data_IF_649674734888
#
_entry.id   IF_649674734888
#
_cell.length_a   1.000
_cell.length_b   1.000
_cell.length_c   1.000
_cell.angle_alpha   90.00
_cell.angle_beta   90.00
_cell.angle_gamma   90.00
#
_symmetry.space_group_name_H-M   'P 1'
#
loop_
_entity.id
_entity.type
_entity.pdbx_description
1 polymer ?
#
# COMPACT_ATOMS: atom_id res chain seq x y z
N UNK A 1 1.31 -19.00 -28.56
CA UNK A 1 1.53 -17.57 -27.95
C UNK A 1 0.63 -17.44 -26.97
N UNK A 2 -0.86 -17.17 -27.08
CA UNK A 2 -1.62 -16.21 -26.44
C UNK A 2 -2.06 -16.94 -25.13
N UNK A 3 -1.96 -17.78 -25.01
CA UNK A 3 -1.84 -18.93 -23.44
C UNK A 3 -1.40 -18.34 -22.61
N UNK A 4 -0.07 -18.06 -23.17
CA UNK A 4 1.26 -17.79 -22.11
C UNK A 4 1.05 -16.59 -21.56
N UNK A 5 1.05 -15.24 -22.38
CA UNK A 5 0.94 -13.76 -21.65
C UNK A 5 -0.06 -13.51 -20.38
N UNK A 6 -1.38 -14.35 -20.57
CA UNK A 6 -2.50 -14.35 -19.25
C UNK A 6 -1.88 -14.88 -18.21
N UNK A 7 -1.33 -16.08 -18.42
CA UNK A 7 -0.58 -16.91 -17.36
C UNK A 7 0.28 -15.51 -16.58
N UNK A 8 1.52 -14.95 -17.11
CA UNK A 8 2.05 -14.31 -16.79
C UNK A 8 1.23 -12.78 -16.08
N UNK A 9 0.71 -12.24 -16.53
CA UNK A 9 -0.09 -11.34 -15.73
C UNK A 9 -0.23 -11.62 -14.78
N UNK A 10 -1.36 -12.50 -14.57
CA UNK A 10 -2.04 -13.60 -13.94
C UNK A 10 -1.12 -12.89 -11.87
N UNK A 11 -0.24 -14.24 -12.64
CA UNK A 11 0.61 -14.79 -11.78
C UNK A 11 1.72 -13.85 -10.97
N UNK A 12 1.76 -12.56 -11.72
CA UNK A 12 2.87 -11.37 -11.13
C UNK A 12 1.92 -10.45 -10.56
N UNK A 13 0.69 -10.45 -10.52
CA UNK A 13 0.00 -9.71 -9.64
C UNK A 13 -0.07 -10.12 -8.15
N UNK A 14 0.08 -11.26 -8.02
CA UNK A 14 -0.43 -12.03 -7.09
C UNK A 14 0.69 -12.25 -5.95
N UNK A 15 1.87 -12.16 -6.72
CA UNK A 15 2.62 -11.73 -6.36
C UNK A 15 3.62 -10.54 -5.62
N UNK A 16 2.58 -9.40 -5.97
CA UNK A 16 3.67 -8.28 -5.53
C UNK A 16 2.69 -7.46 -4.51
N UNK A 17 1.52 -8.13 -4.12
CA UNK A 17 0.91 -7.75 -3.25
C UNK A 17 1.24 -8.71 -2.00
N UNK A 18 1.37 -9.85 -1.85
CA UNK A 18 1.85 -10.91 -1.17
C UNK A 18 3.55 -10.45 -0.25
N UNK A 19 4.31 -10.11 -1.91
CA UNK A 19 5.51 -10.04 -1.22
C UNK A 19 5.73 -9.06 -0.32
N UNK A 20 4.75 -7.78 0.10
CA UNK A 20 5.06 -6.85 0.74
C UNK A 20 4.79 -7.55 2.55
N UNK A 21 4.20 -8.70 2.60
CA UNK A 21 4.26 -9.24 3.88
C UNK A 21 4.54 -10.46 3.93
N UNK A 22 5.49 -10.89 3.88
CA UNK A 22 6.53 -11.87 3.78
C UNK A 22 7.83 -12.21 4.50
N UNK A 23 8.44 -10.80 5.14
CA UNK A 23 9.73 -10.24 4.93
C UNK A 23 10.24 -10.44 6.81
N UNK A 24 9.09 -11.55 7.53
CA UNK A 24 9.64 -11.56 8.79
C UNK A 24 9.04 -12.53 9.67
N UNK A 25 9.91 -13.38 9.64
CA UNK A 25 10.04 -14.61 10.32
C UNK A 25 11.27 -14.61 11.15
N UNK A 26 11.46 -14.56 12.64
CA UNK A 26 12.80 -14.54 13.28
C UNK A 26 12.58 -13.77 14.19
N UNK A 27 11.76 -14.30 15.99
CA UNK A 27 11.88 -13.84 17.04
C UNK A 27 13.00 -14.04 17.91
N UNK A 28 13.99 -13.84 18.34
CA UNK A 28 15.27 -14.19 18.83
C UNK A 28 14.83 -12.65 20.23
N UNK A 29 14.43 -12.82 21.21
CA UNK A 29 14.83 -12.03 22.54
C UNK A 29 15.82 -11.98 22.90
N UNK A 30 16.20 -10.71 23.37
CA UNK A 30 18.08 -10.84 24.00
C UNK A 30 17.99 -9.81 24.54
N UNK A 31 18.38 -9.71 25.78
CA UNK A 31 17.98 -8.77 26.94
C UNK A 31 19.39 -7.52 26.86
N UNK A 32 18.72 -6.54 27.27
CA UNK A 32 19.57 -5.31 27.30
C UNK A 32 21.13 -5.56 28.00
N UNK A 33 21.82 -4.86 27.77
CA UNK A 33 22.58 -4.41 28.60
C UNK A 33 23.05 -2.36 27.99
N UNK A 34 22.98 -1.63 29.00
CA UNK A 34 23.38 0.04 28.81
C UNK A 34 24.73 0.52 28.68
N UNK A 35 25.57 1.24 28.44
CA UNK A 35 26.00 2.34 28.69
C UNK A 35 26.36 2.79 27.40
N UNK A 36 25.83 4.14 27.88
CA UNK A 36 25.79 5.58 27.20
C UNK A 36 27.62 6.27 26.97
N UNK A 37 27.60 7.26 25.72
CA UNK A 37 28.36 8.06 25.91
C UNK A 37 27.64 9.39 25.24
N UNK A 38 27.50 10.59 26.49
CA UNK A 38 26.71 11.55 26.07
C UNK A 38 27.17 12.51 25.59
N UNK A 39 26.89 12.84 24.06
CA UNK A 39 26.67 14.00 23.53
C UNK A 39 26.17 15.59 24.05
N UNK A 40 26.84 16.36 24.82
CA UNK A 40 26.36 17.55 25.27
C UNK A 40 26.04 18.26 23.86
N UNK A 41 24.77 18.57 23.38
CA UNK A 41 23.93 19.08 22.62
C UNK A 41 22.96 19.81 23.05
N UNK A 42 23.11 21.16 23.38
CA UNK A 42 21.88 22.11 24.24
C UNK A 42 20.65 22.11 22.74
N UNK A 43 19.39 21.63 23.89
CA UNK A 43 18.38 21.67 22.88
C UNK A 43 17.98 23.16 22.76
N UNK A 44 17.95 23.48 21.77
CA UNK A 44 17.39 24.79 20.90
C UNK A 44 15.88 24.10 21.24
N UNK A 45 15.70 25.65 22.05
CA UNK A 45 13.95 25.40 22.87
C UNK A 45 13.49 25.65 20.98
N UNK A 46 12.34 24.78 20.94
CA UNK A 46 11.45 25.19 19.61
C UNK A 46 10.77 26.66 19.96
N UNK A 47 10.80 27.14 18.30
CA UNK A 47 10.18 28.49 18.51
C UNK A 47 8.36 27.92 18.56
N UNK A 48 7.71 28.14 19.71
CA UNK A 48 6.30 28.44 19.39
C UNK A 48 5.44 28.18 18.05
N UNK A 49 6.31 29.60 17.04
CA UNK A 49 5.58 29.60 16.32
C UNK A 49 5.94 28.60 14.64
N UNK A 50 6.98 28.51 14.96
CA UNK A 50 7.23 26.90 14.31
C UNK A 50 6.38 25.84 14.44
N UNK A 51 6.54 25.73 15.87
CA UNK A 51 5.69 24.42 16.26
C UNK A 51 4.04 24.35 15.90
N UNK A 52 3.18 25.62 16.27
CA UNK A 52 1.96 25.94 15.53
C UNK A 52 1.87 25.92 14.14
N UNK A 53 2.83 26.46 12.96
CA UNK A 53 2.81 26.24 11.60
C UNK A 53 2.94 24.93 11.27
N UNK A 54 3.96 23.99 11.57
CA UNK A 54 3.91 22.53 11.63
C UNK A 54 2.27 21.62 11.92
N UNK A 55 1.91 22.08 13.18
CA UNK A 55 0.41 21.47 13.27
C UNK A 55 -0.60 21.82 12.28
N UNK A 56 -0.63 23.14 11.33
CA UNK A 56 -1.53 23.65 11.33
C UNK A 56 -1.54 22.96 10.01
N UNK A 57 0.02 22.67 9.17
CA UNK A 57 0.00 22.29 8.44
C UNK A 57 -0.10 20.65 8.16
N UNK A 58 -0.14 19.96 9.63
CA UNK A 58 -0.55 18.47 9.26
C UNK A 58 -1.79 18.10 9.07
N UNK A 59 -2.91 19.63 9.67
CA UNK A 59 -3.66 19.59 9.98
C UNK A 59 -4.98 19.74 8.63
N UNK A 60 -4.01 20.43 8.06
CA UNK A 60 -4.26 21.43 6.67
C UNK A 60 -4.29 19.64 5.86
N UNK A 61 -3.20 18.71 5.80
CA UNK A 61 -3.27 17.68 4.99
C UNK A 61 -4.08 16.68 5.43
N UNK A 62 -4.73 16.63 6.40
CA UNK A 62 -5.93 15.30 7.11
C UNK A 62 -7.16 16.30 6.71
N UNK A 63 -7.45 17.10 6.34
CA UNK A 63 -8.42 17.85 6.03
C UNK A 63 -8.75 18.08 4.58
N UNK A 64 -7.40 17.64 3.45
CA UNK A 64 -7.61 17.29 2.44
C UNK A 64 -8.52 15.88 2.08
N UNK A 65 -8.46 15.20 2.99
CA UNK A 65 -9.19 13.72 2.57
C UNK A 65 -10.58 13.85 1.74
N UNK A 66 -10.38 13.08 1.02
CA UNK A 66 -11.44 12.57 0.06
C UNK A 66 -12.96 11.99 0.91
N UNK A 67 -13.85 11.92 0.98
CA UNK A 67 -14.94 11.74 1.98
C UNK A 67 -15.75 11.07 1.09
N UNK A 68 -15.70 10.62 0.10
CA UNK A 68 -16.80 9.67 -0.86
C UNK A 68 -16.71 8.41 -0.02
N UNK A 69 -18.02 7.65 -0.11
CA UNK A 69 -18.08 5.63 0.63
C UNK A 69 -17.37 5.26 -0.59
N UNK A 70 -18.03 5.79 -1.73
CA UNK A 70 -17.65 4.54 -2.96
C UNK A 70 -16.80 5.53 -4.18
N UNK A 71 -15.68 5.12 -4.19
CA UNK A 71 -14.97 5.11 -5.87
C UNK A 71 -14.92 4.02 -6.56
N UNK A 72 -15.09 4.31 -8.07
CA UNK A 72 -15.45 3.16 -8.86
C UNK A 72 -14.39 3.75 -10.07
N UNK A 73 -13.60 3.07 -10.57
CA UNK A 73 -12.69 3.66 -12.25
C UNK A 73 -12.46 2.64 -12.77
N UNK A 74 -12.46 3.02 -13.96
CA UNK A 74 -11.95 2.20 -15.34
C UNK A 74 -10.60 2.30 -15.15
N UNK A 75 -9.50 1.27 -15.17
CA UNK A 75 -7.67 1.29 -14.74
C UNK A 75 -7.53 0.86 -15.92
N UNK A 76 -6.06 1.34 -16.05
CA UNK A 76 -4.97 0.35 -16.50
C UNK A 76 -4.03 0.42 -15.21
N UNK A 77 -3.88 -1.15 -15.75
CA UNK A 77 -3.05 -1.70 -14.22
C UNK A 77 -1.60 -2.33 -15.28
N UNK A 78 -0.45 -1.86 -13.97
CA UNK A 78 0.67 -1.99 -15.04
C UNK A 78 1.74 -2.82 -13.97
N UNK A 79 2.41 -3.70 -14.34
CA UNK A 79 3.71 -4.68 -13.64
C UNK A 79 4.65 -4.60 -13.83
N UNK A 80 5.90 -3.57 -13.85
CA UNK A 80 7.46 -3.72 -14.25
C UNK A 80 7.99 -4.92 -13.62
N UNK A 81 8.32 -5.19 -14.07
CA UNK A 81 9.78 -6.63 -13.56
C UNK A 81 10.81 -6.28 -14.49
N UNK A 82 11.69 -5.90 -13.84
CA UNK A 82 13.32 -5.70 -14.63
C UNK A 82 13.09 -4.31 -15.82
N UNK A 83 13.23 -4.61 -16.93
CA UNK A 83 12.55 -3.89 -18.16
C UNK A 83 11.40 -4.44 -18.70
N UNK A 84 10.76 -5.23 -18.42
CA UNK A 84 9.39 -5.55 -18.86
C UNK A 84 8.39 -4.83 -18.20
N UNK A 85 7.61 -4.63 -18.90
CA UNK A 85 6.11 -3.87 -18.10
C UNK A 85 5.21 -4.31 -19.04
N UNK A 86 4.38 -5.09 -18.29
CA UNK A 86 2.74 -5.67 -18.36
C UNK A 86 1.78 -4.76 -18.14
N UNK A 87 0.67 -4.51 -19.14
CA UNK A 87 -0.15 -3.73 -18.62
C UNK A 87 -1.43 -4.18 -18.64
N UNK A 88 -2.45 -4.32 -18.57
CA UNK A 88 -3.91 -4.74 -18.50
C UNK A 88 -4.98 -4.05 -18.30
N UNK A 89 -6.27 -3.79 -18.90
CA UNK A 89 -7.25 -3.07 -18.70
C UNK A 89 -7.84 -3.64 -17.47
N UNK A 90 -8.82 -2.55 -16.53
CA UNK A 90 -9.45 -3.60 -15.54
C UNK A 90 -10.52 -1.90 -14.80
N UNK A 91 -10.99 -2.52 -13.78
CA UNK A 91 -12.41 -2.14 -12.67
C UNK A 91 -10.97 -1.48 -11.44
N UNK A 92 -11.12 -0.87 -10.84
CA UNK A 92 -10.86 -0.37 -9.41
C UNK A 92 -12.13 0.07 -8.45
N UNK A 93 -12.94 -0.92 -7.65
CA UNK A 93 -13.59 -0.42 -7.12
C UNK A 93 -13.82 -0.65 -5.62
N UNK A 94 -14.11 0.84 -4.59
CA UNK A 94 -13.87 0.62 -3.46
C UNK A 94 -14.70 1.48 -2.29
N UNK A 95 -14.92 0.72 -1.59
CA UNK A 95 -15.81 1.05 -0.40
C UNK A 95 -15.29 1.27 1.32
N UNK A 96 -15.39 2.67 1.07
CA UNK A 96 -14.91 3.05 2.60
C UNK A 96 -15.35 2.20 3.78
N UNK A 97 -14.28 1.60 4.56
CA UNK A 97 -14.35 0.74 5.42
C UNK A 97 -15.27 -0.76 5.20
N UNK A 98 -14.87 -1.00 3.99
CA UNK A 98 -15.53 -2.68 3.66
C UNK A 98 -14.87 -3.34 2.84
N UNK A 99 -14.66 -2.58 1.53
CA UNK A 99 -13.91 -3.36 0.42
C UNK A 99 -12.64 -2.48 -0.39
N UNK A 100 -11.76 -2.98 -1.20
CA UNK A 100 -10.75 -2.69 -2.05
C UNK A 100 -10.79 -3.78 -3.00
N UNK A 101 -11.59 -3.62 -4.52
CA UNK A 101 -11.57 -4.61 -4.90
C UNK A 101 -10.78 -4.00 -6.72
N UNK A 102 -10.00 -4.90 -7.38
CA UNK A 102 -9.19 -4.52 -8.57
C UNK A 102 -9.80 -5.65 -9.20
N UNK A 103 -10.56 -5.42 -10.12
CA UNK A 103 -10.57 -6.57 -11.56
C UNK A 103 -9.74 -6.26 -12.63
N UNK A 104 -9.12 -7.53 -12.80
CA UNK A 104 -8.06 -7.46 -14.40
C UNK A 104 -9.29 -7.79 -15.55
N UNK A 105 -8.90 -7.15 -16.84
CA UNK A 105 -9.27 -8.09 -17.92
C UNK A 105 -8.65 -8.64 -18.87
N UNK A 106 -9.00 -10.11 -19.48
CA UNK A 106 -8.27 -10.45 -21.03
C UNK A 106 -8.32 -9.26 -21.65
N UNK A 107 -7.01 -9.14 -22.35
CA UNK A 107 -7.08 -8.34 -23.34
C UNK A 107 -7.42 -8.15 -24.35
N UNK A 108 -8.54 -7.83 -25.04
CA UNK A 108 -8.86 -7.62 -26.62
C UNK A 108 -10.86 -8.31 -26.17
N UNK A 109 -10.95 -9.12 -25.07
CA UNK A 109 -11.89 -9.86 -24.98
C UNK A 109 -12.93 -9.29 -23.87
N UNK A 110 -12.40 -8.34 -22.66
CA UNK A 110 -12.92 -7.26 -21.66
C UNK A 110 -13.53 -8.41 -20.92
N UNK A 111 -13.43 -9.71 -20.75
CA UNK A 111 -13.67 -10.73 -19.76
C UNK A 111 -12.84 -10.58 -18.64
N UNK A 112 -13.00 -10.97 -17.32
CA UNK A 112 -12.19 -10.75 -15.66
C UNK A 112 -11.47 -11.64 -16.19
N UNK A 113 -10.45 -11.56 -16.06
CA UNK A 113 -9.27 -12.84 -15.96
C UNK A 113 -9.02 -12.93 -14.46
N UNK A 114 -8.75 -12.22 -13.61
CA UNK A 114 -8.50 -12.24 -11.90
C UNK A 114 -9.07 -11.05 -11.46
N UNK A 115 -9.20 -11.19 -9.95
CA UNK A 115 -9.88 -10.19 -9.19
C UNK A 115 -8.92 -10.15 -7.74
N UNK A 116 -8.87 -9.31 -7.30
CA UNK A 116 -8.08 -8.77 -6.10
C UNK A 116 -9.31 -8.00 -5.18
N UNK A 117 -9.20 -8.53 -3.98
CA UNK A 117 -10.20 -8.24 -2.79
C UNK A 117 -9.71 -8.21 -1.74
N UNK A 118 -9.81 -7.00 -1.30
CA UNK A 118 -9.10 -6.61 0.27
C UNK A 118 -10.26 -6.15 1.44
N UNK A 119 -10.49 -6.84 2.01
CA UNK A 119 -11.38 -6.30 3.28
C UNK A 119 -10.98 -6.61 4.41
N UNK A 120 -11.73 -6.04 5.44
CA UNK A 120 -11.02 -5.82 6.65
C UNK A 120 -10.38 -7.14 7.54
N UNK A 121 -11.00 -8.53 6.82
CA UNK A 121 -11.13 -9.47 7.63
C UNK A 121 -10.18 -10.80 6.73
N UNK A 122 -10.27 -9.98 5.46
CA UNK A 122 -9.48 -10.75 4.77
C UNK A 122 -8.91 -10.77 3.18
N UNK A 123 -7.99 -10.94 2.75
CA UNK A 123 -7.45 -10.89 1.15
C UNK A 123 -8.20 -11.92 0.21
N UNK A 124 -8.36 -11.29 -1.05
CA UNK A 124 -9.09 -12.72 -1.66
C UNK A 124 -8.10 -12.27 -3.05
N UNK A 125 -7.82 -13.32 -3.73
CA UNK A 125 -7.18 -13.65 -4.98
C UNK A 125 -8.29 -14.67 -5.68
N UNK A 126 -8.63 -14.26 -6.86
CA UNK A 126 -9.27 -15.33 -7.70
C UNK A 126 -9.06 -14.93 -9.22
N UNK A 127 -8.24 -16.14 -9.91
CA UNK A 127 -7.94 -16.40 -10.27
C UNK A 127 -9.07 -17.16 -11.28
N UNK A 128 -9.61 -16.34 -12.50
CA UNK A 128 -10.40 -17.09 -12.86
C UNK A 128 -10.23 -17.43 -14.63
N UNK A 129 -9.11 -17.80 -14.50
CA UNK A 129 -8.61 -18.65 -15.75
C UNK A 129 -8.87 -20.47 -15.59
N UNK A 130 -7.23 -20.23 -14.01
CA UNK A 130 -7.46 -21.59 -13.62
C UNK A 130 -8.56 -22.03 -12.86
N UNK A 131 -9.64 -21.39 -12.74
CA UNK A 131 -10.49 -21.92 -11.63
C UNK A 131 -10.19 -22.16 -10.30
N UNK A 132 -8.90 -21.17 -9.90
CA UNK A 132 -8.61 -21.07 -8.54
C UNK A 132 -8.62 -20.08 -7.95
N UNK A 133 -8.45 -19.77 -6.15
CA UNK A 133 -8.76 -18.67 -5.37
C UNK A 133 -7.29 -18.84 -3.83
N UNK A 134 -6.92 -17.93 -3.93
CA UNK A 134 -6.05 -17.67 -2.43
C UNK A 134 -7.81 -17.00 -1.70
N UNK A 135 -7.51 -17.27 0.03
CA UNK A 135 -7.78 -16.27 1.16
C UNK A 135 -7.07 -16.62 2.37
N UNK A 136 -6.61 -15.56 2.50
CA UNK A 136 -5.65 -15.29 3.53
C UNK A 136 -6.57 -14.49 4.61
N UNK A 137 -6.15 -14.40 5.74
CA UNK A 137 -6.51 -13.56 7.18
C UNK A 137 -4.72 -12.61 7.23
N UNK A 138 -4.99 -11.19 7.39
CA UNK A 138 -3.97 -10.74 7.80
C UNK A 138 -3.60 -10.59 8.46
N UNK A 139 -3.94 -11.66 9.92
CA UNK A 139 -3.59 -11.86 11.15
C UNK A 139 -2.58 -13.13 11.01
N UNK A 140 -2.53 -13.69 10.25
CA UNK A 140 -2.18 -15.21 9.87
C UNK A 140 -0.39 -14.91 9.32
N UNK A 141 0.02 -13.16 8.65
CA UNK A 141 0.92 -12.54 8.61
C UNK A 141 1.12 -11.93 9.17
N UNK A 142 2.52 -12.32 10.22
CA UNK A 142 2.99 -12.02 11.60
C UNK A 142 3.57 -10.31 11.03
N UNK A 143 4.14 -10.01 10.34
CA UNK A 143 4.31 -9.26 9.95
C UNK A 143 3.49 -7.47 9.77
N UNK A 144 2.56 -8.13 9.01
CA UNK A 144 1.42 -7.28 8.95
C UNK A 144 0.83 -7.14 10.32
N UNK A 145 0.28 -8.02 11.42
CA UNK A 145 -0.03 -8.02 11.95
C UNK A 145 0.55 -7.23 13.55
N UNK A 146 2.11 -7.41 13.64
CA UNK A 146 2.92 -7.08 14.54
C UNK A 146 3.32 -5.33 13.70
N UNK A 147 2.82 -4.52 13.18
CA UNK A 147 3.48 -3.69 12.48
C UNK A 147 2.12 -2.59 11.95
N UNK A 148 0.84 -3.34 12.70
CA UNK A 148 -0.35 -3.24 12.58
C UNK A 148 -0.72 -1.98 11.02
N UNK A 149 -0.18 -2.90 9.91
CA UNK A 149 -0.27 -3.00 8.38
C UNK A 149 -1.81 -3.83 8.12
N UNK A 150 -2.65 -2.93 8.50
CA UNK A 150 -4.04 -3.93 8.33
C UNK A 150 -4.80 -3.06 7.02
N UNK A 151 -5.93 -3.48 6.69
CA UNK A 151 -7.37 -2.68 5.88
C UNK A 151 -7.00 -1.84 6.17
N UNK A 152 -6.84 -0.60 7.07
CA UNK A 152 -7.28 0.60 7.04
C UNK A 152 -5.71 1.35 6.77
N UNK A 153 -4.73 0.99 7.07
CA UNK A 153 -3.37 1.43 6.69
C UNK A 153 -3.81 1.35 4.97
N UNK A 154 -4.32 0.34 4.36
CA UNK A 154 -3.99 0.37 2.64
C UNK A 154 -5.09 1.06 2.43
N UNK A 155 -6.18 0.72 3.16
CA UNK A 155 -7.55 2.36 2.40
C UNK A 155 -6.52 3.35 2.22
N UNK A 156 -6.11 3.98 3.67
CA UNK A 156 -5.31 5.29 3.41
C UNK A 156 -4.74 5.47 1.91
N UNK A 157 -3.58 4.24 1.64
CA UNK A 157 -3.02 4.29 0.82
C UNK A 157 -3.77 4.49 -0.50
N UNK A 158 -4.49 4.01 -0.73
CA UNK A 158 -5.58 4.20 -1.39
C UNK A 158 -6.76 5.37 -1.83
N UNK A 159 -7.07 5.56 -0.49
CA UNK A 159 -7.41 7.15 -0.57
C UNK A 159 -6.54 8.36 -0.02
N UNK A 160 -5.30 8.41 -0.59
CA UNK A 160 -4.39 9.35 -0.05
C UNK A 160 -4.45 10.07 1.30
N UNK A 161 -4.63 9.65 2.08
CA UNK A 161 -4.72 9.79 3.63
C UNK A 161 -3.21 10.10 4.56
N UNK A 162 -3.38 10.48 5.47
CA UNK A 162 -2.66 10.03 6.78
C UNK A 162 -3.72 9.18 7.40
N UNK A 163 -2.49 8.07 7.64
CA UNK A 163 -3.16 7.04 8.95
C UNK A 163 -2.04 6.67 9.66
N UNK A 164 -2.49 6.20 10.86
CA UNK A 164 -1.51 5.85 12.30
C UNK A 164 -2.14 4.33 12.17
N UNK A 165 -0.74 3.31 12.38
CA UNK A 165 -1.00 1.97 12.37
C UNK A 165 -1.32 1.72 13.39
N UNK A 166 -2.33 0.35 13.03
CA UNK A 166 -3.61 -0.07 13.80
C UNK A 166 -4.63 0.20 14.50
N UNK A 167 -4.76 1.95 13.66
CA UNK A 167 -6.01 2.37 13.60
C UNK A 167 -6.80 2.49 12.69
N UNK A 168 -7.71 2.70 12.95
CA UNK A 168 -9.56 2.84 11.60
C UNK A 168 -9.42 3.61 10.98
N UNK A 169 -9.43 5.10 11.81
CA UNK A 169 -8.95 6.42 11.33
C UNK A 169 -8.31 7.14 12.52
N UNK A 170 -7.73 8.58 11.37
CA UNK A 170 -6.90 9.56 12.52
C UNK A 170 -8.33 10.26 13.24
N UNK A 171 -8.25 10.62 14.48
CA UNK A 171 -8.95 11.69 14.72
C UNK A 171 -7.56 12.77 15.00
N UNK A 172 -8.58 14.01 15.33
CA UNK A 172 -7.81 15.51 15.43
C UNK A 172 -6.60 15.15 16.93
N UNK A 173 -6.71 14.16 17.80
CA UNK A 173 -6.09 13.56 18.78
C UNK A 173 -5.08 13.31 18.65
N UNK A 174 -4.86 12.64 17.81
CA UNK A 174 -3.58 11.74 17.02
C UNK A 174 -3.11 12.66 16.13
N UNK A 175 -3.45 13.89 15.45
CA UNK A 175 -2.52 14.70 14.84
C UNK A 175 -1.37 15.42 15.00
N UNK A 176 -1.07 15.20 16.55
CA UNK A 176 -0.16 15.30 17.21
C UNK A 176 1.31 14.49 17.24
N UNK A 177 0.72 12.97 16.73
CA UNK A 177 1.31 11.98 16.63
C UNK A 177 2.40 12.22 15.61
N UNK A 178 1.96 13.16 14.75
CA UNK A 178 2.90 13.50 13.21
C UNK A 178 3.88 14.56 13.26
N UNK A 179 4.83 14.70 13.33
CA UNK A 179 5.83 15.76 12.87
C UNK A 179 5.82 16.29 11.23
N UNK A 180 5.56 17.52 11.05
CA UNK A 180 5.97 18.26 9.53
C UNK A 180 7.31 18.99 10.05
N UNK A 181 7.96 19.32 8.72
CA UNK A 181 9.21 19.77 8.97
C UNK A 181 8.81 20.98 7.74
N UNK A 182 8.37 22.39 8.25
CA UNK A 182 8.02 23.08 7.03
C UNK A 182 9.50 23.85 6.65
N UNK A 183 10.52 23.59 5.95
CA UNK A 183 11.49 23.84 5.35
C UNK A 183 11.35 25.21 4.07
N UNK A 184 11.10 24.25 3.19
CA UNK A 184 10.70 25.86 2.03
C UNK A 184 9.50 25.47 1.60
N UNK A 185 8.74 26.39 1.07
CA UNK A 185 7.36 26.55 0.02
C UNK A 185 7.39 26.19 -1.01
N UNK A 186 8.99 26.04 -1.87
CA UNK A 186 8.76 24.99 -3.36
C UNK A 186 8.64 23.75 -3.07
N UNK A 187 9.40 22.98 -2.12
CA UNK A 187 9.80 21.51 -1.71
C UNK A 187 8.09 20.94 -1.41
N UNK A 188 8.00 19.62 -1.55
CA UNK A 188 7.21 18.98 -0.57
C UNK A 188 7.75 19.01 0.80
N UNK A 189 6.50 18.76 1.85
CA UNK A 189 6.70 19.41 2.95
C UNK A 189 6.90 17.74 3.25
N UNK A 190 7.84 17.29 4.18
CA UNK A 190 7.53 16.07 5.06
C UNK A 190 6.74 15.65 6.25
N UNK A 191 6.03 15.07 6.29
CA UNK A 191 5.24 14.90 7.53
C UNK A 191 5.62 13.51 8.16
N UNK A 192 6.48 13.26 9.06
CA UNK A 192 6.55 11.98 9.90
C UNK A 192 5.89 11.24 10.68
N UNK A 193 5.63 10.02 11.19
CA UNK A 193 5.53 8.65 11.88
C UNK A 193 6.44 8.18 12.13
N UNK A 194 7.22 7.76 13.33
CA UNK A 194 7.71 6.69 13.69
C UNK A 194 6.71 5.86 14.80
N UNK A 195 7.37 4.60 13.89
CA UNK A 195 6.19 3.52 15.39
C UNK A 195 7.33 2.07 14.89
N UNK A 196 7.69 1.55 16.15
CA UNK A 196 8.89 0.36 16.52
C UNK A 196 9.70 0.18 15.10
N UNK A 197 9.55 -0.63 14.80
CA UNK A 197 10.90 -0.58 13.20
C UNK A 197 10.60 0.21 12.21
N UNK A 198 9.66 0.55 12.20
CA UNK A 198 8.59 1.36 11.14
C UNK A 198 8.50 2.68 11.35
N UNK A 199 9.33 3.33 9.64
CA UNK A 199 9.24 4.81 9.98
C UNK A 199 8.63 5.29 8.33
N UNK A 200 7.10 5.97 8.40
CA UNK A 200 6.08 6.43 7.71
C UNK A 200 6.56 7.90 7.16
N UNK A 201 6.69 8.58 6.23
CA UNK A 201 7.12 9.89 5.71
C UNK A 201 5.83 10.22 4.53
N UNK A 202 5.48 11.08 4.55
CA UNK A 202 4.25 11.49 3.83
C UNK A 202 5.10 12.99 2.92
N UNK A 203 4.92 12.66 1.97
CA UNK A 203 5.60 14.38 1.15
C UNK A 203 4.62 14.35 0.53
N UNK A 204 3.84 16.13 1.58
CA UNK A 204 2.44 16.88 1.13
C UNK A 204 2.99 17.92 0.23
N UNK A 205 2.38 18.67 -1.05
CA UNK A 205 2.68 19.55 -1.40
C UNK A 205 2.69 20.97 -0.73
N UNK A 206 3.75 21.89 -0.61
CA UNK A 206 3.30 22.72 0.85
C UNK A 206 2.64 24.04 0.72
N UNK A 207 1.64 24.12 -0.36
CA UNK A 207 0.91 25.05 -1.03
C UNK A 207 -0.56 24.49 -0.69
N UNK A 208 -0.57 23.68 -1.34
CA UNK A 208 -2.14 22.50 -1.86
C UNK A 208 -2.21 21.64 -0.04
N UNK A 209 -1.37 21.27 0.53
CA UNK A 209 -1.60 20.20 1.21
C UNK A 209 -2.09 18.70 0.83
N UNK A 210 -1.59 18.84 -0.47
CA UNK A 210 -2.15 17.38 -1.70
C UNK A 210 -0.67 16.51 -0.98
N UNK A 211 -1.07 15.12 -1.09
CA UNK A 211 -0.03 13.94 -0.28
C UNK A 211 0.60 13.23 -2.01
N UNK A 212 1.90 13.56 -2.21
CA UNK A 212 2.16 13.63 -3.35
C UNK A 212 3.32 11.92 -3.32
N UNK A 213 3.88 11.99 -1.83
CA UNK A 213 4.03 10.44 -1.74
C UNK A 213 4.41 10.02 -0.43
N UNK A 214 4.09 8.61 -0.52
CA UNK A 214 4.27 7.86 0.96
C UNK A 214 5.38 7.16 0.86
N UNK A 215 6.41 7.04 1.92
CA UNK A 215 7.58 6.22 1.96
C UNK A 215 7.33 5.36 3.49
N UNK A 216 7.57 4.45 3.18
CA UNK A 216 7.17 3.47 4.28
C UNK A 216 8.84 2.70 4.75
N UNK A 217 9.36 2.64 5.58
CA UNK A 217 10.68 2.28 5.36
C UNK A 217 10.70 1.22 7.11
N UNK A 218 11.07 0.10 6.80
CA UNK A 218 10.94 -1.10 7.32
C UNK A 218 12.57 -1.28 7.57
N UNK A 219 13.28 -1.27 8.98
CA UNK A 219 14.57 -1.31 9.47
C UNK A 219 14.81 -2.95 10.46
N UNK A 220 15.63 -4.08 9.58
CA UNK A 220 15.51 -4.90 11.19
C UNK A 220 16.92 -5.38 11.33
N UNK A 221 17.60 -5.23 12.05
CA UNK A 221 19.48 -5.54 12.41
C UNK A 221 18.82 -7.08 11.84
N UNK A 222 17.99 -8.20 11.95
CA UNK A 222 18.08 -9.38 11.78
C UNK A 222 17.26 -10.22 10.53
N UNK A 223 16.39 -8.90 9.95
CA UNK A 223 15.36 -9.44 8.78
C UNK A 223 15.61 -8.54 7.65
N UNK A 224 16.60 -7.84 7.67
CA UNK A 224 17.23 -7.07 6.28
C UNK A 224 15.82 -5.40 6.72
N UNK A 225 15.90 -4.76 5.23
CA UNK A 225 15.45 -3.48 5.39
C UNK A 225 14.30 -3.56 3.82
N UNK A 226 13.34 -2.95 4.00
CA UNK A 226 12.46 -3.05 3.18
C UNK A 226 11.82 -1.76 2.93
N UNK A 227 11.80 -0.92 1.96
CA UNK A 227 11.42 0.06 1.52
C UNK A 227 10.06 0.12 0.39
N UNK A 228 8.93 0.96 0.95
CA UNK A 228 8.09 0.98 -0.24
C UNK A 228 7.74 2.47 -0.26
N UNK A 229 7.74 2.95 -1.81
CA UNK A 229 7.00 4.28 -1.83
C UNK A 229 5.63 3.98 -2.30
N UNK A 230 4.76 4.85 -2.42
CA UNK A 230 3.55 5.26 -2.82
C UNK A 230 3.30 5.89 -3.76
N UNK A 231 3.44 6.29 -5.00
CA UNK A 231 3.11 8.05 -5.55
C UNK A 231 2.33 7.94 -5.87
N UNK A 232 1.94 9.55 -6.14
CA UNK A 232 0.37 10.14 -6.28
C UNK A 232 0.48 11.24 -7.55
N UNK A 233 -0.10 11.20 -8.56
CA UNK A 233 -0.05 12.24 -9.31
C UNK A 233 -1.60 12.37 -9.80
N UNK A 234 -1.55 13.47 -11.45
CA UNK A 234 -2.56 13.25 -12.22
C UNK A 234 -4.52 13.62 -10.91
N UNK A 235 -3.80 14.52 -10.22
CA UNK A 235 -4.91 15.00 -9.48
C UNK A 235 -6.18 15.66 -9.73
N UNK A 236 -6.90 14.64 -9.98
CA UNK A 236 -8.53 15.90 -10.18
C UNK A 236 -9.54 16.13 -8.77
N UNK A 237 -10.73 16.98 -9.31
CA UNK A 237 -11.57 17.19 -8.89
C UNK A 237 -12.62 16.13 -8.78
N UNK A 238 -12.84 15.30 -7.66
CA UNK A 238 -13.97 14.81 -6.77
C UNK A 238 -14.86 15.67 -5.43
N UNK A 239 -15.71 16.11 -6.27
CA UNK A 239 -16.61 16.72 -5.04
C UNK A 239 -15.67 18.55 -5.30
N UNK A 240 -15.88 18.35 -3.63
CA UNK A 240 -14.74 19.61 -3.36
C UNK A 240 -13.20 19.57 -3.42
N UNK A 241 -13.12 18.04 -3.21
CA UNK A 241 -11.90 17.74 -2.95
C UNK A 241 -10.71 17.15 -4.25
N UNK A 242 -9.56 17.00 -3.92
CA UNK A 242 -9.01 16.25 -5.50
C UNK A 242 -8.59 15.01 -5.04
N UNK A 243 -8.27 14.29 -6.00
CA UNK A 243 -8.16 12.65 -5.74
C UNK A 243 -7.15 12.30 -6.64
N UNK A 244 -5.93 11.70 -6.99
CA UNK A 244 -4.96 11.21 -7.61
C UNK A 244 -5.87 10.25 -8.27
N UNK A 245 -5.25 10.39 -10.08
CA UNK A 245 -5.80 9.89 -10.69
C UNK A 245 -4.63 8.57 -11.09
N UNK A 246 -3.64 8.77 -11.04
CA UNK A 246 -2.45 8.03 -11.05
C UNK A 246 -1.83 7.18 -9.82
N UNK A 247 -1.53 5.90 -9.17
CA UNK A 247 -1.37 5.59 -7.80
C UNK A 247 0.29 4.63 -8.51
N UNK A 248 0.84 4.71 -8.09
CA UNK A 248 2.49 3.88 -8.46
C UNK A 248 2.92 3.74 -7.42
N UNK A 249 3.26 2.14 -7.01
CA UNK A 249 3.75 2.09 -6.08
C UNK A 249 5.25 0.91 -6.42
N UNK A 250 6.02 1.44 -5.22
CA UNK A 250 7.68 0.80 -5.56
C UNK A 250 7.94 -0.06 -4.48
N UNK A 251 8.34 -0.80 -4.58
CA UNK A 251 8.80 -1.88 -2.94
C UNK A 251 10.66 -2.28 -3.76
N UNK A 252 11.35 -1.85 -2.62
CA UNK A 252 12.82 -2.80 -2.90
C UNK A 252 13.12 -3.21 -1.55
N UNK A 253 13.38 -4.56 -1.54
CA UNK A 253 13.72 -5.22 -0.64
C UNK A 253 15.28 -5.54 -0.44
N UNK A 254 15.66 -5.70 0.97
CA UNK A 254 17.02 -6.30 0.95
C UNK A 254 17.11 -7.52 1.68
N UNK A 255 15.37 -7.75 2.35
CA UNK A 255 15.37 -9.13 3.43
C UNK A 255 15.74 -10.19 2.71
N UNK A 256 16.12 -11.50 3.47
CA UNK A 256 16.45 -12.69 3.25
C UNK A 256 14.96 -13.54 3.44
N UNK A 257 15.01 -14.45 2.34
CA UNK A 257 13.52 -14.83 2.35
C UNK A 257 14.16 -16.10 3.01
N UNK A 258 13.52 -17.23 3.66
CA UNK A 258 13.54 -18.42 4.06
C UNK A 258 14.37 -19.38 3.23
N UNK A 259 15.30 -20.21 3.94
CA UNK A 259 16.28 -21.11 2.59
C UNK A 259 15.32 -22.05 2.14
N UNK A 260 15.47 -21.63 0.96
CA UNK A 260 14.49 -22.69 -0.63
C UNK A 260 13.70 -21.87 -1.12
N UNK A 261 13.34 -20.65 -0.96
CA UNK A 261 12.63 -19.76 -1.58
C UNK A 261 13.67 -19.00 -2.67
N UNK A 262 13.12 -19.10 -3.79
CA UNK A 262 13.81 -18.28 -4.95
C UNK A 262 13.61 -16.49 -4.46
N UNK A 263 15.17 -16.23 -5.04
CA UNK A 263 15.21 -14.92 -5.17
C UNK A 263 13.80 -13.88 -5.43
N UNK A 264 13.10 -12.66 -4.30
CA UNK A 264 12.07 -12.00 -4.92
C UNK A 264 13.06 -11.00 -5.89
N UNK A 265 12.32 -10.29 -6.27
CA UNK A 265 12.92 -9.19 -7.27
C UNK A 265 12.90 -8.25 -6.28
N UNK A 266 14.27 -7.72 -6.43
CA UNK A 266 14.91 -6.29 -5.32
C UNK A 266 13.94 -5.30 -5.48
N UNK A 267 13.42 -4.84 -7.04
CA UNK A 267 12.75 -3.98 -7.19
C UNK A 267 11.39 -4.58 -7.60
N UNK A 268 10.42 -3.82 -7.55
CA UNK A 268 8.90 -4.02 -8.13
C UNK A 268 7.92 -2.86 -8.10
N UNK A 269 7.29 -2.87 -9.12
CA UNK A 269 6.51 -1.23 -9.62
C UNK A 269 5.41 -2.02 -9.97
N UNK A 270 4.67 -1.38 -9.54
CA UNK A 270 3.00 -1.30 -9.70
C UNK A 270 2.69 -0.04 -10.21
N UNK A 271 1.52 0.11 -11.38
CA UNK A 271 0.70 1.25 -11.65
C UNK A 271 -0.58 0.97 -11.52
N UNK A 272 -1.59 2.28 -10.97
CA UNK A 272 -2.96 2.02 -11.44
C UNK A 272 -2.99 3.37 -12.05
N UNK A 273 -3.85 3.32 -13.02
CA UNK A 273 -4.09 4.85 -13.97
C UNK A 273 -5.53 4.65 -14.40
N UNK A 274 -6.05 5.77 -13.59
CA UNK A 274 -7.58 6.02 -13.56
C UNK A 274 -7.71 6.34 -14.63
N UNK A 275 -8.67 6.09 -16.27
CA UNK A 275 -9.21 6.51 -17.02
C UNK A 275 -10.56 7.52 -16.28
N UNK A 276 -10.88 7.25 -15.43
CA UNK A 276 -12.65 7.98 -14.91
C UNK A 276 -12.92 7.19 -13.75
N UNK A 277 -13.41 8.31 -13.05
CA UNK A 277 -13.74 8.22 -11.80
C UNK A 277 -14.61 8.40 -11.04
N UNK A 278 -15.49 7.48 -10.77
CA UNK A 278 -17.06 7.54 -10.18
C UNK A 278 -17.32 7.14 -8.69
N UNK A 279 -18.47 7.70 -8.47
CA UNK A 279 -18.75 7.24 -7.35
C UNK A 279 -19.77 6.13 -6.99
N UNK A 280 -20.00 5.52 -8.07
CA UNK A 280 -21.13 4.45 -8.21
C UNK A 280 -21.07 3.47 -7.48
N UNK A 281 -21.77 3.07 -6.67
CA UNK A 281 -22.33 2.43 -5.59
C UNK A 281 -22.93 0.92 -5.29
N UNK A 282 -23.58 1.27 -7.29
CA UNK A 282 -24.50 -0.17 -7.39
C UNK A 282 -23.55 -1.15 -7.87
N UNK A 283 -22.84 -2.03 -6.84
CA UNK A 283 -21.49 -3.05 -7.32
C UNK A 283 -22.39 -3.97 -5.75
N UNK A 284 -21.83 -5.60 -5.90
CA UNK A 284 -21.79 -6.60 -4.68
C UNK A 284 -20.66 -6.25 -3.90
N UNK A 285 -20.55 -5.52 -2.61
CA UNK A 285 -18.97 -5.60 -1.69
C UNK A 285 -18.31 -6.52 -1.98
N UNK A 286 -18.88 -7.97 -1.80
CA UNK A 286 -17.63 -9.41 -1.59
C UNK A 286 -17.98 -10.08 -2.85
N UNK A 287 -16.64 -10.80 -2.74
CA UNK A 287 -17.15 -11.24 -3.80
C UNK A 287 -17.67 -13.30 -3.63
N UNK A 288 -18.55 -13.90 -4.19
CA UNK A 288 -18.68 -15.18 -3.96
C UNK A 288 -17.97 -15.90 -4.92
N UNK A 289 -17.10 -16.90 -4.15
CA UNK A 289 -15.97 -17.69 -5.20
C UNK A 289 -17.17 -19.04 -5.45
N UNK A 290 -16.99 -19.61 -6.84
CA UNK A 290 -18.05 -20.88 -6.88
C UNK A 290 -17.46 -21.93 -6.83
N UNK A 291 -18.07 -23.00 -5.88
CA UNK A 291 -17.49 -24.02 -5.39
C UNK A 291 -17.01 -24.46 -6.49
N UNK A 292 -16.75 -24.66 -7.64
CA UNK A 292 -16.18 -25.02 -8.46
C UNK A 292 -14.58 -24.87 -8.66
N UNK A 293 -14.13 -23.80 -8.13
CA UNK A 293 -12.78 -23.23 -7.68
C UNK A 293 -12.07 -23.96 -6.74
N UNK A 294 -10.78 -24.36 -7.07
CA UNK A 294 -9.88 -25.05 -5.93
C UNK A 294 -9.08 -24.09 -5.32
N UNK A 295 -9.37 -24.05 -4.00
CA UNK A 295 -8.45 -23.06 -3.19
C UNK A 295 -7.14 -23.47 -2.67
N UNK A 296 -6.20 -22.59 -3.06
CA UNK A 296 -4.93 -22.78 -3.39
C UNK A 296 -4.20 -22.14 -1.96
N UNK A 297 -2.86 -22.80 -1.53
CA UNK A 297 -2.34 -21.90 -0.64
C UNK A 297 -1.75 -20.72 -1.20
N UNK A 298 -1.43 -19.74 -0.14
CA UNK A 298 -0.10 -18.47 -0.60
C UNK A 298 0.42 -19.18 -1.07
N UNK A 299 1.71 -19.83 -0.44
CA UNK A 299 2.93 -20.48 -1.11
C UNK A 299 2.97 -20.71 -2.35
N UNK A 300 1.96 -22.02 -2.85
CA UNK A 300 2.13 -22.03 -4.47
C UNK A 300 1.24 -21.23 -5.30
N UNK A 301 0.88 -20.05 -4.83
CA UNK A 301 0.55 -18.84 -5.82
C UNK A 301 1.92 -18.22 -5.97
N UNK A 302 2.85 -17.99 -4.74
CA UNK A 302 4.35 -17.84 -4.68
C UNK A 302 4.97 -18.33 -5.17
N UNK A 303 5.26 -19.32 -5.36
CA UNK A 303 6.04 -20.45 -5.87
C UNK A 303 5.79 -20.68 -7.37
N UNK A 304 4.65 -20.37 -8.03
CA UNK A 304 4.14 -20.37 -9.30
C UNK A 304 4.55 -19.01 -9.81
N UNK A 305 4.55 -17.68 -9.17
CA UNK A 305 5.10 -16.49 -9.57
C UNK A 305 6.49 -16.63 -9.24
N UNK A 306 7.19 -16.90 -7.97
CA UNK A 306 8.67 -17.36 -8.42
C UNK A 306 9.39 -18.30 -9.24
N UNK A 307 8.36 -18.83 -9.97
CA UNK A 307 8.92 -19.78 -10.86
C UNK A 307 8.80 -19.18 -12.27
N UNK A 308 8.62 -17.91 -12.48
CA UNK A 308 8.47 -17.86 -13.91
C UNK A 308 9.41 -16.36 -14.04
#
# INVERSE_FOLDING_TARGET
MKRSYNKIAFNLLVGCLMAAALTACGTKKAALNTQHPTPNTQPSTPNTQQTTANSQFVKKVHDNAVYAKNITAKIDFSIMRGDKEISVGGKLMMRRDEVIRIQLNVPLIGMEAGRLEFTKDYVLIVDRIHSEYVKGDYNQVDFLKNNGLNFYALQALFWNQLFVPGQTKVTDAMLKLFTAEILNTQQPTPITLEKDNMKYTWLANSQSGLIQRVDVDYNSKSSGSTHVSCEYADFKAMGVKSFPNSITLNMQTTAQLPAGTKKMPKNMKLGIRMKSVDNDSKWDAFTTVSKKYKQVSVDDVLKKIMSM
#
